data_IF_969381596779
#
_entry.id   IF_969381596779
#
_cell.length_a   1.000
_cell.length_b   1.000
_cell.length_c   1.000
_cell.angle_alpha   90.00
_cell.angle_beta   90.00
_cell.angle_gamma   90.00
#
_symmetry.space_group_name_H-M   'P 1'
#
loop_
_entity.id
_entity.type
_entity.pdbx_description
1 polymer ?
#
# COMPACT_ATOMS: atom_id res chain seq x y z
N UNK A 1 -20.16 1.64 9.69
CA UNK A 1 -18.85 0.35 9.26
C UNK A 1 -18.01 0.15 10.40
N UNK A 2 -17.47 -0.93 11.02
CA UNK A 2 -16.92 -0.39 12.37
C UNK A 2 -15.41 -1.41 11.45
N UNK A 3 -14.28 -1.07 12.12
CA UNK A 3 -12.98 -1.23 11.99
C UNK A 3 -12.67 -2.75 11.95
N UNK A 4 -13.16 -3.28 12.54
CA UNK A 4 -13.54 -4.87 12.52
C UNK A 4 -13.91 -5.40 11.08
N UNK A 5 -14.73 -4.79 10.59
CA UNK A 5 -15.38 -5.37 9.52
C UNK A 5 -14.59 -4.93 8.10
N UNK A 6 -13.23 -4.29 8.18
CA UNK A 6 -12.70 -3.92 6.78
C UNK A 6 -11.99 -5.53 6.91
N UNK A 7 -12.33 -5.84 5.59
CA UNK A 7 -12.15 -7.10 4.80
C UNK A 7 -10.37 -6.61 4.06
N UNK A 8 -10.44 -5.20 2.96
CA UNK A 8 -9.52 -5.20 1.98
C UNK A 8 -9.11 -3.74 2.18
N UNK A 9 -8.24 -3.59 2.02
CA UNK A 9 -7.74 -2.17 1.86
C UNK A 9 -6.65 -1.91 0.36
N UNK A 10 -8.09 -0.83 -0.17
CA UNK A 10 -7.40 -0.16 -1.86
C UNK A 10 -6.26 1.25 -1.47
N UNK A 11 -4.88 1.13 -2.26
CA UNK A 11 -4.54 2.33 -1.76
C UNK A 11 -4.43 2.83 -3.29
N UNK A 12 -4.75 4.00 -3.42
CA UNK A 12 -4.98 4.54 -5.16
C UNK A 12 -3.85 5.42 -5.25
N UNK A 13 -2.95 5.31 -5.71
CA UNK A 13 -1.70 5.93 -5.99
C UNK A 13 0.24 4.93 -5.21
N UNK A 14 0.81 5.09 -5.80
CA UNK A 14 2.13 4.48 -5.22
C UNK A 14 3.30 5.01 -5.82
N UNK A 15 2.96 6.38 -5.31
CA UNK A 15 3.64 7.01 -4.72
C UNK A 15 4.71 7.09 -3.38
N UNK A 16 5.50 7.93 -2.67
CA UNK A 16 5.81 8.01 -1.36
C UNK A 16 5.11 7.72 -0.44
N UNK A 17 4.19 8.63 -0.02
CA UNK A 17 2.94 8.58 0.74
C UNK A 17 1.82 6.83 0.44
N UNK A 18 1.83 7.03 -0.79
CA UNK A 18 1.10 5.68 -0.96
C UNK A 18 1.48 4.69 -0.56
N UNK A 19 2.99 3.98 -0.58
CA UNK A 19 3.74 3.29 -0.40
C UNK A 19 3.97 2.73 1.32
N UNK A 20 4.16 3.77 1.75
CA UNK A 20 3.69 3.98 3.34
C UNK A 20 2.70 3.69 3.97
N UNK A 21 1.29 4.45 3.30
CA UNK A 21 0.49 4.28 3.63
C UNK A 21 0.15 2.30 3.56
N UNK A 22 0.44 1.81 2.08
CA UNK A 22 0.20 0.56 2.12
C UNK A 22 1.02 -0.45 2.87
N UNK A 23 2.24 -0.21 2.88
CA UNK A 23 3.07 -0.62 3.93
C UNK A 23 2.55 -0.84 5.19
N UNK A 24 2.59 0.33 5.75
CA UNK A 24 1.19 0.15 7.07
C UNK A 24 0.52 -0.65 7.34
N UNK A 25 -0.48 -0.29 6.81
CA UNK A 25 -1.86 -1.33 6.33
C UNK A 25 -1.70 -2.86 6.27
N UNK A 26 -0.67 -3.36 5.42
CA UNK A 26 0.28 -4.49 5.30
C UNK A 26 0.66 -5.52 6.43
N UNK A 27 1.37 -4.49 7.21
CA UNK A 27 1.97 -4.50 8.37
C UNK A 27 0.94 -5.13 10.02
N UNK A 28 -0.09 -4.31 10.05
CA UNK A 28 -0.72 -4.59 10.43
C UNK A 28 -1.83 -5.66 10.50
N UNK A 29 -1.91 -6.74 8.96
CA UNK A 29 -2.39 -7.57 8.98
C UNK A 29 -3.46 -7.60 7.79
N UNK A 30 -4.12 -6.23 7.27
CA UNK A 30 -5.20 -6.31 6.18
C UNK A 30 -4.25 -6.61 4.94
N UNK A 31 -5.32 -7.42 4.03
CA UNK A 31 -5.39 -7.38 2.39
C UNK A 31 -4.81 -6.29 1.92
N UNK A 32 -3.86 -5.84 1.36
CA UNK A 32 -3.56 -4.40 0.89
C UNK A 32 -3.64 -4.78 -0.78
N UNK A 33 -4.40 -4.15 -1.06
CA UNK A 33 -3.62 -3.78 -3.11
C UNK A 33 -3.96 -2.62 -3.56
N UNK A 34 -2.16 -2.36 -4.19
CA UNK A 34 -2.26 -0.76 -4.34
C UNK A 34 -2.23 -0.78 -6.25
N UNK A 35 -2.77 0.50 -6.47
CA UNK A 35 -3.31 1.01 -7.86
C UNK A 35 -2.60 2.06 -8.12
N UNK A 36 -2.59 2.08 -9.43
CA UNK A 36 -1.93 3.55 -10.15
C UNK A 36 -2.31 3.73 -11.93
N UNK A 37 -2.19 4.92 -12.16
CA UNK A 37 -2.18 4.67 -13.29
C UNK A 37 -1.44 4.01 -14.51
N UNK A 38 0.08 3.73 -14.40
CA UNK A 38 0.96 3.10 -14.95
C UNK A 38 1.43 1.75 -13.92
N UNK A 39 1.86 0.71 -14.56
CA UNK A 39 2.71 -0.53 -13.97
C UNK A 39 3.78 0.19 -13.01
N UNK A 40 4.89 1.11 -14.01
CA UNK A 40 5.99 2.05 -13.63
C UNK A 40 5.68 2.52 -11.57
N UNK A 41 4.54 3.07 -11.42
CA UNK A 41 4.53 3.80 -10.76
C UNK A 41 4.62 2.61 -9.51
N UNK A 42 3.29 1.67 -9.80
CA UNK A 42 3.32 0.31 -8.70
C UNK A 42 4.29 -0.50 -8.47
N UNK A 43 5.03 -0.51 -9.07
CA UNK A 43 6.39 -1.35 -9.42
C UNK A 43 7.46 -0.31 -8.49
N UNK A 44 7.66 1.02 -8.39
CA UNK A 44 8.18 2.29 -7.51
C UNK A 44 7.40 1.97 -6.44
N UNK A 45 6.15 1.73 -6.15
CA UNK A 45 5.67 1.74 -4.89
C UNK A 45 6.05 0.53 -4.04
N UNK A 46 6.11 -0.82 -4.75
CA UNK A 46 6.83 -1.99 -4.67
C UNK A 46 8.38 -1.78 -3.85
N UNK A 47 9.14 -1.07 -4.63
CA UNK A 47 10.91 -1.20 -4.55
C UNK A 47 10.78 -0.70 -3.14
N UNK A 48 9.76 1.01 -2.61
CA UNK A 48 9.89 1.46 -1.61
C UNK A 48 9.49 1.03 -0.46
N UNK A 49 8.74 -0.32 -0.59
CA UNK A 49 7.89 -0.91 0.51
C UNK A 49 9.25 -1.90 0.77
N UNK A 50 9.93 -2.65 -0.22
CA UNK A 50 11.01 -3.24 -0.09
C UNK A 50 12.33 -2.75 1.07
N UNK A 51 12.41 -1.31 0.48
CA UNK A 51 13.54 -0.55 1.27
C UNK A 51 13.64 -0.83 2.58
N UNK A 52 14.41 -1.52 3.37
CA UNK A 52 14.43 -1.44 4.77
C UNK A 52 14.86 0.02 5.58
N UNK A 53 14.97 0.83 4.71
CA UNK A 53 15.45 2.56 4.97
C UNK A 53 14.51 3.46 4.48
N UNK A 54 13.26 3.48 5.08
CA UNK A 54 12.60 4.66 5.55
C UNK A 54 12.14 4.65 6.85
#
# INVERSE_FOLDING_TARGET
MRVEQVKKILVIGAGTMGAGIAQTCAAAGFPVTMRDIEQRFVDGGFRRIRDPLM
#
